data_IF_271983759293
#
_entry.id   IF_271983759293
#
_cell.length_a   1.000
_cell.length_b   1.000
_cell.length_c   1.000
_cell.angle_alpha   90.00
_cell.angle_beta   90.00
_cell.angle_gamma   90.00
#
_symmetry.space_group_name_H-M   'P 1'
#
loop_
_entity.id
_entity.type
_entity.pdbx_description
1 polymer ?
#
# COMPACT_ATOMS: atom_id res chain seq x y z
N UNK A 1 16.54 -38.49 33.69
CA UNK A 1 17.47 -37.62 33.35
C UNK A 1 16.69 -37.11 32.23
N UNK A 2 15.24 -36.06 32.26
CA UNK A 2 14.50 -35.51 31.62
C UNK A 2 15.83 -34.51 30.33
N UNK A 3 15.54 -34.83 28.69
CA UNK A 3 16.41 -33.52 28.15
C UNK A 3 15.68 -32.45 28.29
N UNK A 4 16.49 -31.33 28.85
CA UNK A 4 15.71 -30.17 28.65
C UNK A 4 15.47 -29.94 26.96
N UNK A 5 14.06 -29.19 26.41
CA UNK A 5 13.90 -29.06 25.34
C UNK A 5 14.90 -27.42 24.73
N UNK A 6 15.65 -27.85 24.02
CA UNK A 6 16.17 -26.32 23.51
C UNK A 6 15.11 -24.89 23.10
N UNK A 7 15.78 -24.15 24.02
CA UNK A 7 15.09 -22.80 23.37
C UNK A 7 14.39 -22.95 22.59
N UNK A 8 13.06 -22.23 22.72
CA UNK A 8 12.24 -21.90 21.92
C UNK A 8 12.28 -20.31 21.29
N UNK A 9 13.22 -20.16 20.47
CA UNK A 9 13.42 -19.05 19.81
C UNK A 9 12.26 -17.95 19.89
N UNK A 10 12.16 -17.08 20.26
CA UNK A 10 11.03 -15.85 20.44
C UNK A 10 10.26 -15.93 19.05
N UNK A 11 9.06 -16.45 18.84
CA UNK A 11 8.25 -16.53 17.70
C UNK A 11 8.31 -15.31 16.58
N UNK A 12 8.86 -15.50 15.88
CA UNK A 12 8.85 -14.28 14.57
C UNK A 12 7.45 -13.99 14.70
N UNK A 13 6.84 -12.19 14.82
CA UNK A 13 5.52 -11.85 14.43
C UNK A 13 4.95 -11.67 13.33
N UNK A 14 6.06 -11.38 12.40
CA UNK A 14 5.71 -10.74 11.54
C UNK A 14 6.42 -11.54 10.31
N UNK A 15 6.43 -11.56 8.96
CA UNK A 15 6.79 -12.29 7.73
C UNK A 15 6.40 -11.44 6.37
N UNK A 16 7.15 -10.79 6.00
CA UNK A 16 6.55 -10.26 4.65
C UNK A 16 7.54 -10.64 3.19
N UNK A 17 6.67 -11.19 2.56
CA UNK A 17 6.93 -11.55 1.51
C UNK A 17 7.02 -10.63 0.18
N UNK A 18 8.01 -10.24 -0.01
CA UNK A 18 8.33 -9.38 -1.90
C UNK A 18 8.36 -10.05 -2.86
N UNK A 19 7.97 -9.69 -3.76
CA UNK A 19 8.39 -9.87 -5.36
C UNK A 19 9.52 -9.44 -5.49
N UNK A 20 9.74 -8.01 -5.41
CA UNK A 20 10.84 -7.55 -5.77
C UNK A 20 11.77 -7.94 -4.87
N UNK A 21 13.33 -7.77 -5.18
CA UNK A 21 14.31 -7.95 -5.17
C UNK A 21 15.13 -6.81 -4.62
N UNK A 22 14.66 -5.49 -4.88
CA UNK A 22 15.58 -4.93 -4.69
C UNK A 22 15.34 -3.77 -3.95
N UNK A 23 14.57 -2.68 -3.96
CA UNK A 23 14.08 -1.54 -3.50
C UNK A 23 13.54 -1.76 -2.17
N UNK A 24 12.61 -2.73 -2.45
CA UNK A 24 11.26 -3.08 -1.05
C UNK A 24 12.73 -4.05 -0.17
N UNK A 25 13.38 -5.13 -0.38
CA UNK A 25 14.13 -5.55 0.63
C UNK A 25 15.04 -4.26 1.00
N UNK A 26 15.13 -3.57 0.91
CA UNK A 26 16.32 -2.13 1.20
C UNK A 26 15.43 -1.23 1.94
N UNK A 27 13.85 -0.77 1.74
CA UNK A 27 13.50 -0.28 2.03
C UNK A 27 12.64 -0.57 3.55
N UNK A 28 11.60 -0.98 3.38
CA UNK A 28 11.10 -1.83 4.53
C UNK A 28 11.99 -2.35 5.65
N UNK A 29 13.01 -3.18 5.97
CA UNK A 29 13.68 -3.36 6.70
C UNK A 29 14.19 -2.40 7.56
N UNK A 30 14.29 -1.17 6.66
CA UNK A 30 14.78 0.27 7.17
C UNK A 30 13.75 0.58 8.10
N UNK A 31 12.40 0.78 7.92
CA UNK A 31 11.42 1.38 8.55
C UNK A 31 10.86 0.54 9.82
N UNK A 32 11.30 -0.84 10.11
CA UNK A 32 10.80 -1.20 11.16
C UNK A 32 10.94 -0.99 12.44
N UNK A 33 10.36 -0.46 12.93
CA UNK A 33 10.06 0.19 14.45
C UNK A 33 9.98 -1.61 15.41
N UNK A 34 8.96 -2.50 14.90
CA UNK A 34 8.96 -3.86 15.83
C UNK A 34 10.11 -4.05 15.45
N UNK A 35 10.84 -4.85 17.08
CA UNK A 35 11.42 -6.18 16.50
C UNK A 35 10.36 -7.67 15.65
N UNK A 36 11.32 -8.37 15.83
CA UNK A 36 10.43 -9.60 14.99
C UNK A 36 10.32 -10.43 13.80
N UNK A 37 10.60 -9.11 12.75
CA UNK A 37 10.14 -8.83 11.49
C UNK A 37 10.55 -9.87 10.14
N UNK A 38 10.46 -10.69 9.73
CA UNK A 38 11.26 -11.55 8.50
C UNK A 38 10.83 -11.16 7.28
N UNK A 39 11.75 -10.47 6.59
CA UNK A 39 11.72 -10.07 4.94
C UNK A 39 12.12 -11.16 4.18
N UNK A 40 10.99 -11.83 2.98
CA UNK A 40 11.90 -12.68 2.23
C UNK A 40 11.93 -12.06 1.15
N UNK A 41 12.51 -12.33 0.48
CA UNK A 41 12.77 -11.85 -1.23
C UNK A 41 12.57 -12.98 -2.02
N UNK A 42 11.64 -12.56 -2.97
CA UNK A 42 11.34 -13.22 -4.04
C UNK A 42 11.34 -14.68 -3.88
N UNK A 43 10.50 -15.55 -3.38
CA UNK A 43 10.51 -17.17 -2.98
C UNK A 43 10.72 -18.01 -4.67
N UNK A 44 12.22 -18.36 -4.64
CA UNK A 44 12.23 -19.09 -5.58
C UNK A 44 11.90 -20.60 -5.74
N UNK A 45 11.47 -21.20 -7.03
CA UNK A 45 10.86 -22.60 -7.25
C UNK A 45 12.43 -23.20 -7.60
N UNK A 46 12.83 -24.30 -6.28
CA UNK A 46 14.22 -24.86 -5.89
C UNK A 46 13.66 -26.37 -6.96
N UNK A 47 13.68 -26.19 -8.32
CA UNK A 47 13.56 -27.64 -9.27
C UNK A 47 14.94 -28.45 -8.49
N UNK A 48 14.94 -29.81 -8.31
CA UNK A 48 15.81 -30.49 -7.89
C UNK A 48 16.92 -30.79 -9.04
N UNK A 49 18.23 -31.17 -8.89
CA UNK A 49 19.22 -31.25 -10.11
C UNK A 49 19.10 -32.38 -11.32
N UNK A 50 17.89 -33.01 -10.39
CA UNK A 50 17.87 -34.24 -11.69
C UNK A 50 16.94 -33.77 -12.57
N UNK A 51 16.31 -32.83 -12.50
CA UNK A 51 15.07 -31.97 -13.78
C UNK A 51 15.84 -31.68 -14.72
N UNK A 52 17.08 -30.77 -14.40
CA UNK A 52 18.31 -30.38 -15.67
C UNK A 52 18.53 -31.11 -16.64
N UNK A 53 18.98 -32.35 -16.39
CA UNK A 53 19.55 -33.53 -17.56
C UNK A 53 18.39 -33.51 -18.60
N UNK A 54 16.94 -33.43 -18.58
CA UNK A 54 15.94 -33.48 -19.77
C UNK A 54 14.84 -32.34 -19.93
N UNK A 55 15.67 -31.28 -20.82
CA UNK A 55 15.24 -30.39 -21.32
C UNK A 55 14.19 -30.65 -22.33
N UNK A 56 14.31 -32.05 -22.94
CA UNK A 56 13.63 -32.45 -24.17
C UNK A 56 12.42 -33.33 -23.78
N UNK A 57 11.34 -32.83 -23.44
CA UNK A 57 9.84 -33.34 -23.21
C UNK A 57 9.01 -32.49 -22.12
N UNK A 58 8.08 -31.89 -21.80
CA UNK A 58 7.18 -31.49 -21.19
C UNK A 58 6.50 -32.36 -19.94
N UNK A 59 7.38 -32.70 -19.32
CA UNK A 59 6.70 -33.16 -17.59
C UNK A 59 8.10 -32.52 -16.81
N UNK A 60 8.01 -31.75 -16.04
CA UNK A 60 8.66 -31.52 -14.45
C UNK A 60 8.46 -32.72 -13.69
N UNK A 61 8.54 -33.74 -14.01
CA UNK A 61 8.26 -34.42 -12.22
C UNK A 61 9.28 -33.91 -11.23
N UNK A 62 8.79 -33.56 -10.53
CA UNK A 62 9.01 -33.41 -8.80
C UNK A 62 8.99 -34.40 -8.49
N UNK A 63 10.34 -35.38 -8.30
CA UNK A 63 10.59 -36.65 -7.39
C UNK A 63 10.69 -36.44 -6.12
N UNK A 64 10.09 -37.02 -4.82
CA UNK A 64 10.38 -37.52 -3.88
C UNK A 64 11.87 -37.95 -3.65
N UNK A 65 12.86 -37.37 -2.95
CA UNK A 65 13.85 -37.55 -2.93
C UNK A 65 14.58 -37.01 -1.30
N UNK A 66 15.62 -37.94 -0.77
CA UNK A 66 16.06 -37.68 0.84
C UNK A 66 16.53 -36.51 1.42
N UNK A 67 15.21 -35.83 2.36
CA UNK A 67 15.74 -34.88 3.30
C UNK A 67 16.46 -34.55 4.24
N UNK A 68 18.33 -33.85 3.68
CA UNK A 68 18.86 -33.90 4.82
C UNK A 68 19.57 -32.74 4.85
N UNK A 69 19.60 -31.94 3.56
CA UNK A 69 20.56 -30.76 3.63
C UNK A 69 19.56 -29.31 2.99
N UNK A 70 19.22 -28.88 4.12
CA UNK A 70 17.86 -27.84 4.35
C UNK A 70 19.24 -26.45 4.40
N UNK A 71 19.40 -25.19 2.95
CA UNK A 71 19.67 -24.12 2.87
C UNK A 71 18.23 -23.31 2.35
N UNK A 72 17.91 -22.48 3.46
CA UNK A 72 17.32 -21.09 3.71
C UNK A 72 16.08 -20.59 2.65
N UNK A 73 15.17 -21.03 1.39
CA UNK A 73 14.44 -20.48 0.28
C UNK A 73 13.50 -21.29 0.50
N UNK A 74 11.86 -21.26 1.16
CA UNK A 74 10.84 -21.78 1.04
C UNK A 74 9.89 -21.33 0.06
N UNK A 75 8.96 -22.64 -0.68
CA UNK A 75 8.35 -22.43 -1.69
C UNK A 75 6.92 -21.71 -1.83
N UNK A 76 6.59 -21.96 -2.12
CA UNK A 76 4.50 -21.60 -2.91
C UNK A 76 4.12 -22.85 -2.76
N UNK A 77 4.76 -23.97 -2.78
CA UNK A 77 4.08 -25.64 -2.53
C UNK A 77 4.88 -26.73 -1.47
N UNK A 78 4.09 -26.95 -1.07
CA UNK A 78 4.90 -27.89 0.10
C UNK A 78 5.50 -29.10 -0.14
N UNK A 79 6.42 -29.17 0.28
CA UNK A 79 7.27 -30.35 -0.09
C UNK A 79 6.28 -32.06 0.26
N UNK A 80 5.24 -31.65 0.80
CA UNK A 80 4.07 -32.92 0.62
C UNK A 80 2.76 -32.48 -0.41
N UNK A 81 3.15 -31.39 -0.94
CA UNK A 81 2.01 -30.74 -1.89
C UNK A 81 2.45 -31.31 -2.88
N UNK A 82 3.65 -31.77 -3.70
CA UNK A 82 4.30 -32.23 -4.60
C UNK A 82 3.22 -33.11 -6.06
N UNK A 83 1.98 -32.74 -5.74
CA UNK A 83 1.14 -33.03 -6.54
C UNK A 83 1.15 -31.89 -7.70
N UNK A 84 0.74 -32.37 -9.02
CA UNK A 84 0.02 -31.10 -10.21
C UNK A 84 -0.07 -30.25 -10.48
N UNK A 85 -1.83 -30.74 -9.48
CA UNK A 85 -2.61 -30.05 -9.16
C UNK A 85 -2.39 -28.96 -8.39
N UNK A 86 -1.86 -29.22 -7.26
CA UNK A 86 -1.48 -28.37 -6.09
C UNK A 86 -0.89 -26.82 -6.55
N UNK A 87 0.25 -27.34 -7.75
CA UNK A 87 1.33 -27.08 -8.34
C UNK A 87 0.57 -25.99 -9.03
N UNK A 88 -0.06 -26.57 -10.08
CA UNK A 88 -0.90 -25.37 -11.17
C UNK A 88 -1.96 -24.52 -10.38
N UNK A 89 -2.54 -24.72 -9.31
CA UNK A 89 -3.14 -24.22 -8.37
C UNK A 89 -2.49 -22.91 -8.16
N UNK A 90 -1.38 -23.09 -7.46
CA UNK A 90 -0.64 -21.74 -7.11
C UNK A 90 0.85 -21.41 -7.54
N UNK A 91 1.28 -21.71 -8.56
CA UNK A 91 2.56 -21.00 -8.92
C UNK A 91 1.98 -19.61 -9.77
N UNK A 92 0.68 -19.28 -10.45
CA UNK A 92 0.45 -18.01 -11.20
C UNK A 92 0.95 -16.67 -10.22
N UNK A 93 1.54 -15.54 -10.62
CA UNK A 93 1.67 -14.81 -9.73
C UNK A 93 -0.07 -13.67 -10.01
N UNK A 94 0.07 -13.37 -8.52
CA UNK A 94 -0.05 -12.92 -7.84
C UNK A 94 0.15 -14.22 -6.68
N UNK A 95 -0.47 -15.14 -6.89
CA UNK A 95 -1.28 -16.16 -6.19
C UNK A 95 0.05 -16.96 -5.30
N UNK A 96 0.96 -16.90 -5.64
CA UNK A 96 2.08 -17.16 -5.15
C UNK A 96 2.98 -17.23 -4.05
N UNK A 97 2.67 -15.21 -4.41
CA UNK A 97 3.09 -14.44 -3.23
C UNK A 97 2.03 -14.99 -1.64
N UNK A 98 0.93 -14.26 -1.82
CA UNK A 98 -0.09 -14.89 -1.16
C UNK A 98 0.15 -16.17 -0.12
N UNK A 99 0.12 -17.35 -1.08
CA UNK A 99 0.82 -18.54 -0.92
C UNK A 99 2.12 -18.81 -0.21
N UNK A 100 2.96 -18.68 -0.62
CA UNK A 100 4.39 -18.43 -0.02
C UNK A 100 4.50 -17.75 1.51
N UNK A 101 3.66 -16.55 1.67
CA UNK A 101 2.97 -15.90 3.30
C UNK A 101 2.32 -16.85 3.56
N UNK A 102 1.56 -17.77 3.65
CA UNK A 102 0.93 -18.30 4.49
C UNK A 102 1.71 -19.62 4.90
N UNK A 103 2.39 -19.97 3.74
CA UNK A 103 3.14 -20.94 3.91
C UNK A 103 4.34 -20.57 5.17
N UNK A 104 4.98 -19.62 5.15
CA UNK A 104 6.00 -19.17 6.11
C UNK A 104 5.17 -19.03 7.59
N UNK A 105 4.08 -18.32 7.55
CA UNK A 105 2.90 -18.29 8.91
C UNK A 105 2.71 -19.85 9.68
N UNK A 106 2.67 -20.56 8.88
CA UNK A 106 1.93 -22.30 8.92
C UNK A 106 3.20 -22.59 9.48
N UNK A 107 4.27 -22.77 8.90
CA UNK A 107 5.49 -23.62 9.03
C UNK A 107 6.65 -23.60 9.64
N UNK A 108 6.78 -21.87 10.09
CA UNK A 108 7.41 -20.89 11.25
C UNK A 108 6.98 -20.52 12.20
N UNK A 109 5.44 -20.67 12.14
CA UNK A 109 4.78 -20.11 13.41
C UNK A 109 4.75 -18.63 13.48
N UNK A 110 4.97 -17.50 12.30
CA UNK A 110 4.42 -16.53 12.28
C UNK A 110 3.07 -16.11 12.23
N UNK A 111 2.34 -15.08 13.34
CA UNK A 111 1.59 -14.93 13.94
C UNK A 111 0.87 -13.85 12.90
N UNK A 112 1.78 -13.10 11.60
CA UNK A 112 1.30 -12.17 10.76
C UNK A 112 1.71 -12.27 9.29
N UNK A 113 1.24 -11.91 8.13
CA UNK A 113 2.16 -12.16 7.33
C UNK A 113 1.76 -11.44 6.22
N UNK A 114 2.42 -10.55 5.27
CA UNK A 114 2.59 -9.99 4.43
C UNK A 114 2.84 -9.91 2.98
N UNK A 115 1.95 -10.21 1.95
CA UNK A 115 2.45 -10.36 0.70
C UNK A 115 2.82 -9.14 -0.03
N UNK A 116 3.52 -9.15 -0.81
CA UNK A 116 3.78 -7.74 -1.26
C UNK A 116 4.43 -7.76 -2.65
N UNK A 117 3.37 -7.23 -3.89
CA UNK A 117 3.33 -7.35 -5.13
C UNK A 117 2.90 -6.16 -5.86
N UNK A 118 3.26 -5.98 -7.28
CA UNK A 118 2.64 -4.73 -7.81
C UNK A 118 1.67 -5.21 -8.84
N UNK A 119 1.51 -4.38 -10.13
CA UNK A 119 0.60 -5.08 -10.96
C UNK A 119 1.38 -5.98 -12.29
N UNK A 120 2.49 -5.38 -12.54
CA UNK A 120 3.47 -5.30 -13.27
C UNK A 120 3.45 -6.14 -14.68
N UNK A 121 3.29 -5.88 -15.72
CA UNK A 121 2.72 -6.21 -16.75
C UNK A 121 2.42 -7.79 -16.98
N UNK A 122 1.47 -7.46 -17.99
CA UNK A 122 0.53 -9.36 -17.92
C UNK A 122 1.08 -9.70 -18.81
N UNK A 123 2.59 -9.58 -19.36
CA UNK A 123 3.25 -10.67 -20.47
C UNK A 123 3.63 -12.00 -19.41
N UNK A 124 3.38 -12.13 -18.01
CA UNK A 124 3.62 -13.11 -17.63
C UNK A 124 2.32 -14.25 -16.78
N UNK A 125 1.35 -13.91 -17.54
CA UNK A 125 0.30 -15.02 -16.99
C UNK A 125 -0.22 -14.30 -16.24
N UNK A 126 0.05 -13.11 -15.45
CA UNK A 126 -0.73 -12.22 -14.83
C UNK A 126 -2.18 -11.79 -15.31
N UNK A 127 -3.71 -12.25 -15.31
CA UNK A 127 -5.28 -11.92 -15.32
C UNK A 127 -5.61 -11.18 -14.25
N UNK A 128 -6.62 -10.35 -14.01
CA UNK A 128 -7.70 -9.85 -13.36
C UNK A 128 -8.24 -10.88 -12.70
N UNK A 129 -8.29 -12.05 -12.94
CA UNK A 129 -8.73 -13.29 -12.26
C UNK A 129 -7.66 -13.80 -11.32
N UNK A 130 -6.19 -13.99 -12.27
CA UNK A 130 -5.48 -14.23 -10.81
C UNK A 130 -5.02 -13.20 -9.89
N UNK A 131 -5.77 -11.72 -9.57
CA UNK A 131 -5.47 -11.14 -8.48
C UNK A 131 -6.70 -11.23 -7.95
N UNK A 132 -7.33 -11.28 -8.45
CA UNK A 132 -9.05 -11.69 -8.17
C UNK A 132 -8.46 -12.72 -6.51
N UNK A 133 -8.00 -13.67 -7.36
CA UNK A 133 -8.10 -15.31 -7.07
C UNK A 133 -6.78 -14.93 -5.65
N UNK A 134 -5.69 -14.09 -5.61
CA UNK A 134 -5.05 -13.72 -4.99
C UNK A 134 -5.54 -13.11 -3.75
N UNK A 135 -6.20 -12.07 -3.72
CA UNK A 135 -6.97 -11.40 -3.14
C UNK A 135 -7.88 -12.33 -2.29
N UNK A 136 -8.67 -13.17 -2.69
CA UNK A 136 -9.92 -14.00 -2.22
C UNK A 136 -8.87 -14.84 -1.12
N UNK A 137 -8.28 -15.71 -1.62
CA UNK A 137 -6.87 -16.54 -0.78
C UNK A 137 -6.68 -15.52 0.26
N UNK A 138 -5.91 -14.70 0.10
CA UNK A 138 -5.30 -13.75 1.52
C UNK A 138 -6.64 -13.39 2.28
N UNK A 139 -7.86 -12.97 1.96
CA UNK A 139 -9.10 -13.02 2.80
C UNK A 139 -9.02 -14.24 3.60
N UNK A 140 -9.16 -15.42 2.84
CA UNK A 140 -9.57 -16.61 3.39
C UNK A 140 -8.58 -17.65 4.34
N UNK A 141 -7.21 -17.11 4.06
CA UNK A 141 -6.12 -17.25 4.70
C UNK A 141 -5.68 -16.04 6.18
N UNK A 142 -6.15 -14.99 6.56
CA UNK A 142 -5.79 -14.06 7.14
C UNK A 142 -4.35 -13.61 6.60
N UNK A 143 -3.82 -13.71 5.45
CA UNK A 143 -2.67 -12.83 5.05
C UNK A 143 -3.17 -11.34 4.32
N UNK A 144 -2.95 -10.35 4.49
CA UNK A 144 -2.33 -8.92 4.32
C UNK A 144 -1.49 -8.81 3.10
N UNK A 145 -2.25 -8.14 2.30
CA UNK A 145 -1.67 -7.83 1.04
C UNK A 145 -1.21 -6.00 1.44
N UNK A 146 0.18 -5.98 0.58
CA UNK A 146 0.55 -4.48 -0.02
C UNK A 146 0.74 -4.19 -1.44
N UNK A 147 -0.26 -3.61 -2.10
CA UNK A 147 -0.39 -3.62 -3.54
C UNK A 147 0.36 -2.32 -4.08
N UNK A 148 0.66 -2.38 -5.03
CA UNK A 148 0.76 -0.85 -5.64
C UNK A 148 0.71 -1.02 -7.53
N UNK A 149 -0.32 0.06 -8.04
CA UNK A 149 -0.89 -0.34 -9.33
C UNK A 149 0.64 0.77 -9.67
N UNK A 150 1.22 -0.65 -10.60
CA UNK A 150 2.03 -0.76 -11.83
C UNK A 150 3.18 -1.40 -10.88
N UNK A 151 3.94 -0.37 -10.05
CA UNK A 151 5.13 -0.20 -9.04
C UNK A 151 5.30 0.18 -7.87
N UNK A 152 6.12 -0.09 -7.26
CA UNK A 152 6.30 0.64 -5.80
C UNK A 152 6.39 1.89 -5.80
N UNK A 153 7.42 2.45 -6.81
CA UNK A 153 7.48 4.30 -7.62
C UNK A 153 6.56 5.04 -7.16
N UNK A 154 5.35 4.40 -7.06
CA UNK A 154 3.59 5.15 -7.14
C UNK A 154 3.92 5.30 -5.07
N UNK A 155 4.12 4.75 -4.57
CA UNK A 155 4.00 4.97 -3.10
C UNK A 155 4.96 5.96 -2.89
N UNK A 156 5.98 6.02 -3.46
CA UNK A 156 7.20 7.39 -3.38
C UNK A 156 6.61 8.27 -3.70
N UNK A 157 6.04 8.26 -5.12
CA UNK A 157 5.51 9.39 -5.43
C UNK A 157 4.68 10.67 -4.39
N UNK A 158 3.78 9.39 -3.71
CA UNK A 158 2.76 9.98 -3.04
C UNK A 158 3.84 10.39 -1.84
N UNK A 159 4.78 10.46 -1.53
CA UNK A 159 5.70 11.30 -0.33
C UNK A 159 5.28 12.89 -0.93
N UNK A 160 5.02 13.11 -1.94
CA UNK A 160 5.06 14.80 -2.66
C UNK A 160 3.13 15.56 -3.03
N UNK A 161 2.92 14.53 -3.57
CA UNK A 161 1.89 15.25 -4.66
C UNK A 161 0.35 14.10 -4.56
N UNK A 162 -0.31 14.24 -4.76
CA UNK A 162 -1.33 13.52 -5.51
C UNK A 162 -0.84 13.48 -6.87
N UNK A 163 -1.57 12.70 -6.96
CA UNK A 163 -1.20 12.54 -9.29
C UNK A 163 -2.30 11.17 -9.42
N UNK A 164 -3.29 11.54 -10.49
CA UNK A 164 -4.27 10.94 -11.18
C UNK A 164 -3.56 10.47 -12.46
N UNK A 165 -2.66 10.74 -12.71
CA UNK A 165 -2.17 9.94 -13.67
C UNK A 165 -1.61 8.51 -13.91
N UNK A 166 -1.85 7.88 -14.45
CA UNK A 166 -1.81 6.43 -14.59
C UNK A 166 -0.66 6.01 -15.30
N UNK A 167 0.77 5.31 -14.96
CA UNK A 167 1.69 5.07 -14.81
C UNK A 167 1.85 3.19 -15.00
N UNK A 168 2.48 3.24 -16.78
CA UNK A 168 2.54 1.81 -17.50
C UNK A 168 4.16 1.52 -17.50
N UNK A 169 4.67 2.02 -17.05
CA UNK A 169 6.10 1.36 -16.54
C UNK A 169 6.81 2.73 -15.48
N UNK A 170 8.12 1.50 -14.96
CA UNK A 170 8.29 1.54 -13.91
C UNK A 170 9.65 2.65 -13.75
N UNK A 171 10.30 1.98 -14.73
CA UNK A 171 11.70 2.91 -15.34
C UNK A 171 11.84 2.40 -16.83
N UNK A 172 12.54 3.54 -17.43
CA UNK A 172 12.97 3.30 -18.97
C UNK A 172 13.84 1.61 -19.23
N UNK A 173 13.72 0.88 -20.10
CA UNK A 173 14.48 -0.33 -20.22
C UNK A 173 16.03 0.29 -21.26
N UNK A 174 15.64 0.97 -21.89
CA UNK A 174 17.25 1.96 -22.63
C UNK A 174 18.30 1.71 -21.68
N UNK A 175 18.59 1.58 -20.86
CA UNK A 175 19.65 1.67 -19.97
C UNK A 175 20.71 0.62 -20.59
N UNK A 176 21.83 2.23 -21.27
CA UNK A 176 23.02 1.54 -21.13
C UNK A 176 23.97 2.32 -19.94
N UNK A 177 24.92 1.90 -19.15
CA UNK A 177 25.20 1.71 -17.99
C UNK A 177 26.04 3.78 -17.80
N UNK A 178 24.97 4.48 -17.30
CA UNK A 178 24.94 5.51 -16.91
C UNK A 178 24.17 7.01 -17.57
N UNK A 179 23.00 6.35 -18.11
CA UNK A 179 21.94 7.01 -18.98
C UNK A 179 20.64 7.26 -18.54
N UNK A 180 20.24 7.97 -17.53
CA UNK A 180 18.56 7.87 -16.84
C UNK A 180 17.76 8.76 -17.56
N UNK A 181 16.72 8.36 -18.02
CA UNK A 181 15.31 9.23 -18.31
C UNK A 181 15.02 10.28 -17.09
N UNK A 182 14.68 11.51 -17.78
CA UNK A 182 13.79 12.59 -17.12
C UNK A 182 15.00 13.18 -16.85
N UNK A 183 16.40 13.06 -16.75
CA UNK A 183 17.34 14.00 -16.43
C UNK A 183 17.84 14.94 -17.73
N UNK A 184 17.70 16.26 -16.94
CA UNK A 184 17.77 17.22 -18.28
C UNK A 184 19.16 17.25 -19.05
N UNK A 185 20.11 16.87 -18.84
CA UNK A 185 21.00 16.50 -19.67
C UNK A 185 21.34 15.07 -20.58
N UNK A 186 20.07 14.24 -20.76
CA UNK A 186 19.77 12.95 -21.07
C UNK A 186 17.97 13.17 -21.90
N UNK A 187 18.51 13.06 -23.69
CA UNK A 187 17.10 13.50 -24.27
C UNK A 187 17.45 11.51 -25.04
N UNK A 188 16.20 10.97 -23.68
CA UNK A 188 15.49 9.48 -24.18
C UNK A 188 14.94 10.07 -25.70
N UNK A 189 15.02 9.83 -26.59
CA UNK A 189 14.56 9.65 -28.16
C UNK A 189 13.50 9.00 -27.98
N UNK A 190 12.93 7.96 -27.80
CA UNK A 190 12.00 7.45 -27.72
C UNK A 190 11.19 7.35 -26.20
N UNK A 191 11.28 7.75 -25.23
CA UNK A 191 10.85 7.59 -23.94
C UNK A 191 10.32 9.04 -23.77
N UNK A 192 8.65 8.79 -23.81
CA UNK A 192 8.13 9.87 -23.17
C UNK A 192 8.01 9.97 -21.47
N UNK A 193 9.11 10.88 -20.70
CA UNK A 193 8.77 10.48 -19.16
C UNK A 193 7.92 10.26 -18.35
N UNK A 194 6.94 11.28 -19.17
CA UNK A 194 5.46 10.82 -18.68
C UNK A 194 4.81 9.26 -18.38
N UNK A 195 5.37 8.69 -19.32
CA UNK A 195 4.55 7.23 -18.74
C UNK A 195 5.80 6.42 -17.94
N UNK A 196 6.73 7.17 -17.17
CA UNK A 196 7.70 6.10 -16.44
C UNK A 196 6.95 7.06 -15.26
N UNK A 197 6.82 6.13 -14.28
CA UNK A 197 6.95 7.02 -12.90
C UNK A 197 8.82 7.28 -12.35
N UNK A 198 9.42 6.51 -12.34
CA UNK A 198 11.10 6.27 -12.04
C UNK A 198 11.14 7.86 -12.88
N UNK A 199 11.16 8.15 -14.48
CA UNK A 199 11.16 9.36 -15.18
C UNK A 199 10.12 10.51 -14.75
N UNK A 200 8.82 10.51 -14.29
CA UNK A 200 8.68 11.53 -14.13
C UNK A 200 8.98 11.92 -12.50
N UNK A 201 9.60 10.83 -11.39
CA UNK A 201 10.46 11.66 -10.61
C UNK A 201 11.47 12.51 -10.22
N UNK A 202 12.18 11.43 -11.58
CA UNK A 202 13.36 12.36 -11.92
C UNK A 202 13.28 14.03 -12.76
N UNK A 203 12.49 13.81 -13.57
CA UNK A 203 12.18 14.91 -14.62
C UNK A 203 11.22 16.27 -13.50
N UNK A 204 10.79 15.59 -12.52
CA UNK A 204 10.31 16.89 -11.42
C UNK A 204 10.66 17.35 -10.20
N UNK A 205 12.23 16.85 -9.97
CA UNK A 205 12.99 16.70 -8.94
C UNK A 205 12.59 16.89 -7.95
N UNK A 206 11.77 15.81 -7.90
CA UNK A 206 11.66 15.19 -6.69
C UNK A 206 12.22 14.18 -6.14
N UNK A 207 12.96 13.02 -6.30
CA UNK A 207 13.81 12.73 -6.06
C UNK A 207 14.75 12.36 -7.31
N UNK A 208 15.69 13.34 -7.38
CA UNK A 208 16.79 13.78 -8.11
C UNK A 208 17.59 12.78 -8.49
N UNK A 209 18.11 11.88 -7.26
CA UNK A 209 19.18 11.00 -7.94
C UNK A 209 18.40 9.25 -7.46
N UNK A 210 16.95 8.89 -7.91
CA UNK A 210 16.38 7.81 -7.62
C UNK A 210 17.01 6.66 -8.51
N UNK A 211 16.68 5.48 -7.35
CA UNK A 211 17.59 4.54 -8.18
C UNK A 211 17.12 3.52 -7.35
N UNK A 212 16.71 2.50 -8.04
CA UNK A 212 16.16 1.01 -7.50
C UNK A 212 16.68 0.51 -6.04
N UNK A 213 18.08 0.78 -6.25
CA UNK A 213 18.83 -0.13 -5.33
C UNK A 213 19.09 0.78 -3.53
N UNK A 214 18.58 1.97 -4.00
CA UNK A 214 18.77 3.21 -2.62
C UNK A 214 16.71 2.93 -1.66
N UNK A 215 16.83 1.95 -1.01
CA UNK A 215 15.66 1.75 -0.52
C UNK A 215 15.88 2.23 0.62
N UNK A 216 17.35 2.45 1.44
CA UNK A 216 17.47 2.82 2.63
C UNK A 216 16.99 4.93 2.87
N UNK A 217 18.13 5.03 1.80
CA UNK A 217 17.53 6.37 0.79
C UNK A 217 15.76 7.11 1.20
N UNK A 218 15.14 6.05 0.29
CA UNK A 218 13.78 6.29 0.73
C UNK A 218 12.91 5.92 1.98
N UNK A 219 13.58 5.41 2.72
CA UNK A 219 12.86 4.92 3.86
C UNK A 219 13.30 7.04 4.62
N UNK A 220 14.49 6.91 4.37
CA UNK A 220 14.95 8.18 5.49
C UNK A 220 13.88 9.46 4.97
N UNK A 221 14.11 9.45 3.39
CA UNK A 221 12.76 10.48 3.38
C UNK A 221 11.41 10.02 3.59
N UNK A 222 10.85 8.86 3.94
CA UNK A 222 9.23 8.84 4.45
C UNK A 222 9.41 9.15 6.39
N UNK A 223 10.74 9.29 6.91
CA UNK A 223 10.57 9.29 8.59
C UNK A 223 10.55 10.41 8.19
N UNK A 224 11.06 11.76 7.13
CA UNK A 224 11.07 12.58 7.93
C UNK A 224 9.92 13.41 8.44
N UNK A 225 9.87 14.53 9.05
CA UNK A 225 8.60 14.95 9.86
C UNK A 225 7.51 15.41 8.68
N UNK A 226 6.28 14.68 9.03
CA UNK A 226 5.01 15.20 7.80
C UNK A 226 5.06 14.68 6.66
N UNK A 227 6.05 13.79 5.86
CA UNK A 227 6.45 12.69 4.96
C UNK A 227 5.61 11.83 5.02
N UNK A 228 6.06 10.90 6.40
CA UNK A 228 4.81 9.40 6.23
C UNK A 228 3.41 9.96 6.12
N UNK A 229 2.98 10.76 7.27
CA UNK A 229 1.32 11.22 6.96
C UNK A 229 0.81 11.46 5.64
N UNK A 230 1.65 12.65 5.05
CA UNK A 230 0.98 13.43 3.58
C UNK A 230 0.72 11.89 2.76
N UNK A 231 1.85 11.09 2.87
CA UNK A 231 2.17 9.99 2.00
C UNK A 231 1.00 8.80 2.07
N UNK A 232 1.06 8.52 3.39
CA UNK A 232 -0.42 7.88 3.86
C UNK A 232 -1.92 8.85 3.41
N UNK A 233 -2.13 10.15 3.66
CA UNK A 233 -2.99 10.62 3.16
C UNK A 233 -3.25 10.66 1.35
N UNK A 234 -2.61 10.49 0.79
CA UNK A 234 -2.04 10.67 -0.73
C UNK A 234 -2.33 9.01 -1.42
N UNK A 235 -1.70 8.27 -0.82
CA UNK A 235 -2.54 6.53 -0.94
C UNK A 235 -3.86 6.65 -0.31
N UNK A 236 -4.57 6.74 0.55
CA UNK A 236 -5.98 6.99 1.10
C UNK A 236 -6.56 7.40 -0.06
N UNK A 237 -6.23 8.82 -0.83
CA UNK A 237 -7.19 9.29 -2.17
C UNK A 237 -6.69 8.25 -2.96
N UNK A 238 -5.48 8.27 -3.33
CA UNK A 238 -5.95 7.05 -4.75
C UNK A 238 -6.70 6.10 -4.68
N UNK A 239 -6.94 5.50 -3.50
CA UNK A 239 -8.16 4.33 -3.10
C UNK A 239 -9.68 4.66 -3.66
N UNK A 240 -9.46 5.95 -3.25
CA UNK A 240 -10.86 6.85 -3.38
C UNK A 240 -11.13 7.09 -4.44
N UNK A 241 -10.25 7.28 -5.50
CA UNK A 241 -10.74 7.55 -6.99
C UNK A 241 -11.85 6.63 -7.76
N UNK A 242 -11.44 5.67 -7.24
CA UNK A 242 -12.69 4.39 -8.00
C UNK A 242 -13.06 3.33 -6.81
N UNK A 243 -13.94 4.03 -6.04
CA UNK A 243 -14.39 2.92 -4.75
C UNK A 243 -15.16 1.93 -5.13
N UNK A 244 -15.54 1.77 -6.64
CA UNK A 244 -16.20 0.85 -7.13
C UNK A 244 -15.68 -0.65 -7.63
N UNK A 245 -14.48 0.25 -8.07
CA UNK A 245 -13.40 -0.63 -8.81
C UNK A 245 -12.76 -1.41 -8.03
N UNK A 246 -11.98 -2.98 -8.35
CA UNK A 246 -11.13 -3.38 -8.07
C UNK A 246 -9.69 -3.07 -7.87
N UNK A 247 -8.83 -3.43 -6.60
CA UNK A 247 -7.84 -2.54 -6.76
C UNK A 247 -6.73 -2.77 -8.36
N UNK A 248 -6.63 -3.95 -7.91
CA UNK A 248 -6.19 -4.40 -9.55
C UNK A 248 -6.42 -3.82 -11.00
N UNK A 249 -7.39 -2.99 -10.78
CA UNK A 249 -8.01 -2.05 -12.28
C UNK A 249 -8.13 -0.79 -12.24
N UNK A 250 -7.33 -0.22 -10.91
CA UNK A 250 -7.18 0.98 -10.77
C UNK A 250 -5.64 1.55 -10.76
N UNK A 251 -5.41 2.38 -11.80
CA UNK A 251 -4.04 3.60 -11.79
C UNK A 251 -4.21 4.69 -11.91
N UNK A 252 -3.99 5.34 -10.84
CA UNK A 252 -3.44 4.91 -9.79
C UNK A 252 -3.70 4.27 -8.57
N UNK A 253 -3.44 3.62 -7.88
CA UNK A 253 -3.95 2.82 -6.79
C UNK A 253 -2.64 2.18 -5.80
N UNK A 254 -2.65 2.73 -4.66
CA UNK A 254 -1.72 1.86 -3.39
C UNK A 254 -2.28 1.04 -2.22
N UNK A 255 -1.56 0.66 -1.84
CA UNK A 255 -1.99 0.39 -0.43
C UNK A 255 -1.27 0.16 0.65
N UNK A 256 0.34 -0.03 0.09
CA UNK A 256 2.16 -0.34 0.71
C UNK A 256 1.83 0.62 1.72
N UNK A 257 0.92 1.72 2.25
CA UNK A 257 0.74 2.67 3.36
C UNK A 257 0.47 1.72 3.98
N UNK A 258 -0.50 1.10 4.30
CA UNK A 258 -0.63 0.05 5.17
C UNK A 258 0.26 -0.41 6.32
N UNK A 259 1.13 -1.56 4.83
CA UNK A 259 2.52 -2.28 5.83
C UNK A 259 3.58 -1.39 6.07
N UNK A 260 3.46 0.01 5.31
CA UNK A 260 4.67 0.90 6.29
C UNK A 260 3.98 1.19 7.39
N UNK A 261 2.83 1.56 8.03
CA UNK A 261 1.93 2.00 8.74
C UNK A 261 2.08 0.99 9.95
N UNK A 262 1.91 -0.09 9.77
CA UNK A 262 1.74 -1.65 10.85
C UNK A 262 4.07 -1.58 11.02
N UNK A 263 4.52 -1.28 9.89
CA UNK A 263 6.19 -1.59 10.34
C UNK A 263 6.04 -0.58 11.26
N UNK A 264 5.67 0.56 11.06
CA UNK A 264 6.25 1.83 11.93
C UNK A 264 5.33 1.80 13.47
N UNK A 265 4.76 0.75 13.49
CA UNK A 265 3.82 0.82 14.76
C UNK A 265 2.52 2.42 14.70
N UNK A 266 2.21 2.68 13.26
CA UNK A 266 1.16 3.83 13.24
C UNK A 266 -0.19 3.48 13.18
N UNK A 267 -1.66 4.03 13.91
CA UNK A 267 -2.62 2.93 13.77
C UNK A 267 -3.47 4.34 13.12
N UNK A 268 -3.06 5.35 12.59
CA UNK A 268 -4.11 6.23 11.47
C UNK A 268 -4.94 5.23 10.82
N UNK A 269 -6.15 5.91 10.78
CA UNK A 269 -7.34 5.30 10.00
C UNK A 269 -7.88 6.39 8.83
N UNK A 270 -7.23 6.77 7.59
CA UNK A 270 -7.30 7.77 6.91
C UNK A 270 -8.27 7.29 5.47
N UNK A 271 -9.21 8.24 5.16
CA UNK A 271 -10.40 7.95 4.56
C UNK A 271 -10.64 9.36 3.24
N UNK A 272 -11.16 9.26 2.39
CA UNK A 272 -11.03 10.17 1.36
C UNK A 272 -12.80 9.83 1.41
N UNK A 273 -13.58 10.81 1.90
CA UNK A 273 -15.39 10.89 1.51
C UNK A 273 -15.19 11.69 0.18
N UNK A 274 -16.49 10.82 -0.34
CA UNK A 274 -17.35 11.54 -1.72
C UNK A 274 -18.16 12.41 -1.22
N UNK A 275 -18.71 13.44 -2.08
CA UNK A 275 -19.95 14.35 -1.76
C UNK A 275 -21.14 13.15 -1.87
N UNK A 276 -21.68 13.92 -1.31
CA UNK A 276 -23.17 12.98 -0.72
C UNK A 276 -22.71 11.53 -0.30
N UNK A 277 -21.94 10.79 -0.09
CA UNK A 277 -21.34 9.43 0.44
C UNK A 277 -21.36 9.88 2.17
N UNK A 278 -22.14 8.41 2.41
CA UNK A 278 -22.26 8.61 3.90
C UNK A 278 -20.73 7.67 4.29
N UNK A 279 -20.49 8.78 5.55
CA UNK A 279 -19.58 7.63 6.36
C UNK A 279 -19.60 7.87 7.76
N UNK A 280 -18.77 7.14 8.51
CA UNK A 280 -19.18 7.05 10.33
C UNK A 280 -17.93 7.25 10.68
N UNK A 281 -18.59 8.22 11.27
CA UNK A 281 -17.37 8.91 12.73
C UNK A 281 -17.99 8.08 14.19
N UNK A 282 -17.12 6.95 14.73
CA UNK A 282 -17.43 6.48 15.63
C UNK A 282 -19.16 6.10 15.59
N UNK A 283 -19.81 6.31 16.40
CA UNK A 283 -21.11 6.12 16.08
C UNK A 283 -22.65 6.38 15.79
N UNK A 284 -22.11 7.59 14.96
CA UNK A 284 -22.64 8.70 13.93
C UNK A 284 -22.33 8.31 12.30
N UNK A 285 -23.60 8.27 11.89
CA UNK A 285 -23.28 8.46 10.03
C UNK A 285 -23.39 9.85 10.21
N UNK A 286 -22.75 10.15 9.54
CA UNK A 286 -22.46 11.50 8.27
C UNK A 286 -22.70 11.75 7.23
N UNK A 287 -22.70 12.67 6.47
CA UNK A 287 -22.57 13.05 4.90
C UNK A 287 -21.84 14.19 4.56
N UNK A 288 -21.33 14.68 3.61
CA UNK A 288 -20.73 15.78 2.95
C UNK A 288 -21.64 16.74 1.88
N UNK A 289 -22.11 17.77 1.71
CA UNK A 289 -22.28 18.49 0.90
C UNK A 289 -21.28 19.56 0.36
N UNK A 290 -21.20 19.76 -1.11
CA UNK A 290 -20.45 20.67 -1.64
C UNK A 290 -21.32 21.62 -2.25
N UNK A 291 -21.30 22.84 -1.41
CA UNK A 291 -22.44 24.40 -2.10
C UNK A 291 -21.66 25.26 -2.82
N UNK A 292 -21.81 26.15 -2.65
CA UNK A 292 -20.58 27.23 -3.93
C UNK A 292 -19.85 27.91 -3.03
N UNK A 293 -20.24 28.46 -1.60
CA UNK A 293 -19.35 29.02 -0.82
C UNK A 293 -19.22 28.36 0.50
N UNK A 294 -20.20 26.99 0.49
CA UNK A 294 -19.97 26.63 1.93
C UNK A 294 -19.51 24.70 1.71
N UNK A 295 -19.52 24.30 2.62
CA UNK A 295 -19.65 22.82 2.82
C UNK A 295 -20.30 22.63 3.74
N UNK A 296 -21.38 21.36 3.47
CA UNK A 296 -22.40 21.37 4.41
C UNK A 296 -22.08 19.51 5.03
N UNK A 297 -22.43 19.78 6.31
CA UNK A 297 -21.95 18.49 7.05
C UNK A 297 -23.06 17.93 8.05
N UNK A 298 -23.67 17.42 6.84
CA UNK A 298 -25.38 16.60 7.73
C UNK A 298 -25.35 15.41 8.59
N UNK A 299 -25.97 15.49 9.69
CA UNK A 299 -26.23 14.19 10.09
C UNK A 299 -27.45 13.40 9.68
N UNK A 300 -27.00 11.90 9.68
CA UNK A 300 -28.08 11.54 9.08
C UNK A 300 -28.22 10.04 9.92
N UNK A 301 -27.64 9.67 10.85
CA UNK A 301 -28.15 8.70 12.11
C UNK A 301 -26.77 8.28 12.87
N UNK A 302 -27.41 8.13 14.06
CA UNK A 302 -26.69 7.91 15.52
C UNK A 302 -27.15 8.14 16.86
N UNK A 303 -26.06 7.95 17.81
CA UNK A 303 -26.39 8.71 19.07
C UNK A 303 -25.74 9.91 18.79
N UNK A 304 -24.83 10.88 18.56
CA UNK A 304 -25.13 12.54 18.61
C UNK A 304 -22.98 12.25 18.06
N UNK A 305 -22.86 13.10 17.36
CA UNK A 305 -21.45 13.74 17.03
C UNK A 305 -21.33 15.12 17.20
N UNK A 306 -20.45 14.94 18.69
CA UNK A 306 -19.91 15.79 19.40
C UNK A 306 -18.49 16.04 18.71
N UNK A 307 -17.58 16.46 17.90
CA UNK A 307 -16.44 17.35 17.37
C UNK A 307 -16.44 18.32 17.94
N UNK A 308 -15.28 18.43 18.22
CA UNK A 308 -14.45 19.98 18.85
C UNK A 308 -13.99 20.68 17.65
N UNK A 309 -14.61 22.12 17.40
CA UNK A 309 -14.17 22.79 16.41
C UNK A 309 -12.80 22.90 15.50
N UNK A 310 -11.75 22.81 16.59
CA UNK A 310 -10.53 22.39 16.28
C UNK A 310 -9.78 20.99 15.62
N UNK A 311 -10.95 20.04 15.88
CA UNK A 311 -10.65 18.88 15.21
C UNK A 311 -11.58 18.93 13.39
N UNK A 312 -12.14 20.12 13.30
CA UNK A 312 -12.50 19.80 11.85
C UNK A 312 -11.85 21.35 11.32
N UNK A 313 -11.04 20.97 10.21
CA UNK A 313 -10.22 22.12 9.24
C UNK A 313 -10.39 22.08 8.31
N UNK A 314 -9.57 23.48 7.12
CA UNK A 314 -9.08 23.32 6.21
C UNK A 314 -7.45 22.65 6.13
N UNK A 315 -7.39 22.11 5.47
CA UNK A 315 -5.48 21.36 5.25
C UNK A 315 -4.88 22.28 3.69
N UNK A 316 -3.61 22.64 4.23
CA UNK A 316 -2.91 23.03 3.04
C UNK A 316 -2.45 21.62 1.73
N UNK A 317 -1.55 21.98 1.25
CA UNK A 317 -1.06 20.71 0.56
C UNK A 317 -0.02 20.00 1.44
N UNK A 318 -0.10 19.75 2.52
CA UNK A 318 0.63 19.04 3.42
C UNK A 318 -0.25 18.37 4.28
N UNK A 319 -1.50 18.68 4.48
CA UNK A 319 -2.45 18.06 4.97
C UNK A 319 -2.13 18.89 6.54
N UNK A 320 -1.35 19.69 6.95
CA UNK A 320 -1.20 20.68 7.85
C UNK A 320 -2.86 21.23 8.05
N UNK A 321 -2.81 22.12 9.23
CA UNK A 321 -4.59 22.28 9.58
C UNK A 321 -4.21 24.26 9.28
N UNK A 322 -5.09 24.28 8.35
CA UNK A 322 -4.50 26.53 8.18
C UNK A 322 -6.14 26.88 8.94
N UNK A 323 -6.61 26.24 9.63
CA UNK A 323 -7.81 26.94 10.48
C UNK A 323 -9.01 26.84 9.79
N UNK A 324 -10.32 27.50 10.53
CA UNK A 324 -11.70 27.47 10.25
C UNK A 324 -11.96 28.57 10.35
N UNK A 325 -12.83 28.97 9.69
CA UNK A 325 -13.75 29.90 9.33
C UNK A 325 -15.25 29.65 9.78
N UNK A 326 -15.56 29.53 10.96
CA UNK A 326 -17.06 29.43 11.45
C UNK A 326 -17.77 30.57 11.32
N UNK A 327 -19.01 30.70 10.66
CA UNK A 327 -20.48 31.90 11.03
C UNK A 327 -20.18 32.00 12.36
N UNK A 328 -20.00 32.97 12.79
CA UNK A 328 -19.64 33.36 14.67
C UNK A 328 -20.76 33.20 15.05
N UNK A 329 -22.26 32.61 15.10
CA UNK A 329 -23.62 32.75 15.27
C UNK A 329 -24.12 31.42 15.59
N UNK A 330 -23.07 30.32 15.33
CA UNK A 330 -23.00 29.02 15.58
C UNK A 330 -22.12 28.28 16.61
N UNK A 331 -21.31 28.92 16.97
CA UNK A 331 -20.02 28.30 17.39
C UNK A 331 -19.97 27.91 18.99
N UNK A 332 -21.07 28.20 19.54
CA UNK A 332 -21.59 28.11 20.77
C UNK A 332 -21.34 26.66 21.22
N UNK A 333 -20.40 26.74 22.27
CA UNK A 333 -19.57 25.48 22.80
C UNK A 333 -18.99 24.27 22.16
N UNK A 334 -18.41 25.17 20.88
CA UNK A 334 -16.89 24.50 19.96
C UNK A 334 -17.57 22.83 19.93
N UNK A 335 -18.74 22.63 19.35
CA UNK A 335 -19.41 21.35 19.19
C UNK A 335 -20.26 21.75 18.14
N UNK A 336 -20.22 20.73 16.74
CA UNK A 336 -20.76 20.89 15.59
C UNK A 336 -22.21 20.10 15.55
N UNK A 337 -22.03 18.83 15.43
CA UNK A 337 -22.96 18.30 15.53
C UNK A 337 -24.25 17.62 16.33
N UNK A 338 -25.22 17.76 16.50
CA UNK A 338 -25.83 16.79 17.77
C UNK A 338 -27.24 16.43 16.85
N UNK A 339 -27.71 15.41 17.53
CA UNK A 339 -29.24 14.91 16.83
C UNK A 339 -30.30 16.21 16.87
N UNK A 340 -29.98 17.01 17.40
CA UNK A 340 -30.97 18.60 17.66
C UNK A 340 -30.71 19.34 16.34
N UNK A 341 -29.08 19.64 15.68
CA UNK A 341 -28.65 20.17 14.91
C UNK A 341 -28.31 19.46 13.65
N UNK A 342 -29.62 18.33 12.30
CA UNK A 342 -29.34 18.37 11.66
C UNK A 342 -28.25 18.48 10.50
N UNK A 343 -27.66 19.66 10.86
CA UNK A 343 -26.60 20.22 9.99
C UNK A 343 -25.51 21.21 10.59
N UNK A 344 -24.42 20.93 10.24
CA UNK A 344 -23.30 22.20 10.13
C UNK A 344 -23.26 22.91 8.74
N UNK A 345 -23.06 24.23 8.95
CA UNK A 345 -22.42 24.85 7.42
C UNK A 345 -21.11 24.90 8.04
N UNK A 346 -19.86 25.09 7.30
CA UNK A 346 -18.83 25.37 7.21
C UNK A 346 -18.41 26.36 5.93
N UNK A 347 -17.95 27.53 6.08
CA UNK A 347 -17.49 28.10 4.75
C UNK A 347 -16.24 27.66 4.43
N UNK A 348 -16.09 27.71 2.92
CA UNK A 348 -15.06 27.47 2.25
C UNK A 348 -13.89 28.40 2.50
N UNK A 349 -12.60 28.06 2.35
CA UNK A 349 -11.18 28.36 2.49
C UNK A 349 -10.71 29.09 0.96
N UNK A 350 -10.19 30.12 1.06
CA UNK A 350 -9.77 30.42 -0.27
C UNK A 350 -8.61 30.15 -0.88
N UNK A 351 -7.98 29.64 0.33
CA UNK A 351 -6.45 28.97 0.22
C UNK A 351 -6.68 27.33 0.13
N UNK A 352 -7.69 26.65 -0.08
CA UNK A 352 -7.53 25.43 0.61
C UNK A 352 -9.14 24.90 -0.47
N UNK A 353 -8.19 23.72 -0.56
CA UNK A 353 -9.99 23.13 -1.48
C UNK A 353 -10.08 21.61 -0.46
N UNK A 354 -8.97 21.44 0.90
CA UNK A 354 -9.10 20.15 1.54
C UNK A 354 -9.60 20.44 2.65
N UNK A 355 -11.06 20.09 3.06
CA UNK A 355 -11.24 19.54 4.50
C UNK A 355 -11.28 18.53 5.45
N UNK A 356 -10.84 18.71 6.20
CA UNK A 356 -10.38 17.46 7.46
C UNK A 356 -11.17 17.16 8.37
N UNK A 357 -11.98 16.07 8.71
CA UNK A 357 -12.36 15.78 10.26
C UNK A 357 -11.99 14.66 10.95
N UNK A 358 -11.58 14.87 11.85
CA UNK A 358 -10.37 14.25 12.95
C UNK A 358 -11.07 13.76 14.14
N UNK A 359 -10.88 12.48 14.26
CA UNK A 359 -11.78 11.84 15.48
C UNK A 359 -11.01 10.46 15.98
N UNK A 360 -10.19 11.01 16.82
CA UNK A 360 -8.88 9.90 17.55
C UNK A 360 -7.86 9.14 16.21
N UNK A 361 -8.00 8.27 15.67
CA UNK A 361 -7.01 7.87 14.95
C UNK A 361 -7.87 7.77 13.33
N UNK A 362 -9.06 8.34 13.59
CA UNK A 362 -9.80 8.60 11.78
C UNK A 362 -9.50 10.20 11.58
N UNK A 363 -9.30 9.72 10.62
CA UNK A 363 -9.06 11.19 10.06
C UNK A 363 -9.78 11.09 8.05
N UNK A 364 -10.81 11.95 8.48
CA UNK A 364 -11.42 12.14 6.72
C UNK A 364 -11.10 13.04 5.94
N UNK A 365 -11.27 13.11 4.63
CA UNK A 365 -10.73 13.82 4.11
C UNK A 365 -11.50 14.17 3.24
N UNK A 366 -11.87 15.60 2.44
CA UNK A 366 -13.13 15.48 1.58
C UNK A 366 -12.24 17.22 0.49
N UNK A 367 -13.00 16.72 -0.58
CA UNK A 367 -12.35 17.59 -1.76
C UNK A 367 -13.48 18.67 -1.95
N UNK A 368 -13.45 20.30 -1.48
CA UNK A 368 -14.71 21.02 -1.89
C UNK A 368 -13.93 21.68 -3.17
N UNK A 369 -14.31 20.97 -4.32
CA UNK A 369 -14.16 21.40 -5.84
C UNK A 369 -15.40 22.63 -5.72
N UNK A 370 -14.58 24.01 -6.36
CA UNK A 370 -15.66 25.04 -6.74
C UNK A 370 -16.30 24.69 -7.76
#
# INVERSE_FOLDING_TARGET
>A
MARVSKNMQPHEALVVVCEGTETEMSYFPALKSCDNVKFVPRPQEKVTSESKRNRTRNARDLKSGDCTQYTGNEYYVGLQEVDNETYRKYCQEPIRWVRATKLFMERKGFTEGWAVYDLDNKTNGRTNASHQKARELAHEWGVHIAFSAYSIEEWFLFHYERNSQPFFKSDCEHFKEGVVCGNDSVICMNCNPCEYIGGYLRKRGLIQDYQKKKGIKLAEITLENGNLHRACVNAAWSRSLRPTCQPYECNPYTDVDKLVMRLLEKSWIIEWVKENMEFKVNNTTLKLCNGEDVVTLIYVSGLSFVVNASAVYWCDTNYESIGLDFDSSESHNGRLVSPEKESVVIKKNSRSAVLCIKSGFNEFYFEATN
#
